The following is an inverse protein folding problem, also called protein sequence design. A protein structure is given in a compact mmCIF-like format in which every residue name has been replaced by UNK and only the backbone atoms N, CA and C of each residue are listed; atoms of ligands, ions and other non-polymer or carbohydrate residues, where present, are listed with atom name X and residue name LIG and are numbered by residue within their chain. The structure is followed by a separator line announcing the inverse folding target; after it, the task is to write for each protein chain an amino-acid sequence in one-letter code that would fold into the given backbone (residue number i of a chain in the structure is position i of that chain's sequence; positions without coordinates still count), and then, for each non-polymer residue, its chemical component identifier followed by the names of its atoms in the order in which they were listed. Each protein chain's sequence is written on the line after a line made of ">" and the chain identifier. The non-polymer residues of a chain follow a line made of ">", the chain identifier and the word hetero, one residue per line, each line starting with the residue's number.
data_IF_011488923760
#
_entry.id   IF_011488923760
#
_cell.length_a   1.000
_cell.length_b   1.000
_cell.length_c   1.000
_cell.angle_alpha   90.00
_cell.angle_beta   90.00
_cell.angle_gamma   90.00
#
_symmetry.space_group_name_H-M   'P 1'
#
loop_
_entity.id
_entity.type
_entity.pdbx_description
1 polymer ?
#
# COMPACT_ATOMS: atom_id res chain seq x y z
N UNK A 1 -0.68 -12.00 -1.05
CA UNK A 1 -1.61 -12.62 0.06
C UNK A 1 -1.91 -11.57 1.02
N UNK A 2 -3.39 -11.99 0.97
CA UNK A 2 -4.17 -10.89 1.73
C UNK A 2 -4.48 -10.51 3.28
N UNK A 3 -4.62 -9.52 3.50
CA UNK A 3 -4.75 -9.04 4.80
C UNK A 3 -5.93 -9.26 5.46
N UNK A 4 -6.22 -10.09 6.87
CA UNK A 4 -7.16 -10.34 7.14
C UNK A 4 -7.36 -10.03 8.52
N UNK A 5 -8.71 -9.12 8.93
CA UNK A 5 -8.55 -7.55 10.39
C UNK A 5 -9.12 -8.65 11.49
N UNK A 6 -9.13 -8.27 12.35
CA UNK A 6 -9.62 -8.73 13.71
C UNK A 6 -10.96 -9.51 13.68
N UNK A 7 -12.09 -8.73 12.62
CA UNK A 7 -13.35 -9.97 12.43
C UNK A 7 -13.59 -10.80 11.07
N UNK A 8 -12.42 -10.69 10.29
CA UNK A 8 -12.55 -11.98 9.33
C UNK A 8 -12.59 -11.26 7.81
N UNK A 9 -12.22 -9.56 8.04
CA UNK A 9 -12.18 -8.94 6.49
C UNK A 9 -10.98 -8.88 6.46
N UNK A 10 -11.35 -9.21 4.41
CA UNK A 10 -9.99 -8.69 4.08
C UNK A 10 -9.52 -7.29 3.13
N UNK A 11 -8.45 -7.16 3.79
CA UNK A 11 -8.34 -5.55 3.41
C UNK A 11 -6.98 -5.11 2.63
N UNK A 12 -5.74 -5.45 2.46
CA UNK A 12 -4.63 -5.48 1.62
C UNK A 12 -3.88 -6.42 1.09
N UNK A 13 -2.59 -6.58 0.94
CA UNK A 13 -1.70 -7.79 0.37
C UNK A 13 -0.25 -7.40 0.72
N UNK A 14 -0.13 -8.26 1.68
CA UNK A 14 1.67 -8.29 2.06
C UNK A 14 2.95 -8.82 1.34
N UNK A 15 3.61 -8.13 1.07
CA UNK A 15 4.84 -8.51 0.66
C UNK A 15 4.90 -10.12 0.89
N UNK A 16 5.28 -10.39 -0.40
CA UNK A 16 5.82 -11.80 -0.22
C UNK A 16 6.92 -11.98 -1.02
N UNK A 17 8.01 -12.71 -0.86
CA UNK A 17 9.36 -13.59 -1.50
C UNK A 17 8.59 -14.25 -3.10
N UNK A 18 8.27 -13.70 -3.59
CA UNK A 18 7.42 -14.78 -4.41
C UNK A 18 6.97 -13.22 -5.77
N UNK A 19 8.46 -12.94 -6.48
CA UNK A 19 7.86 -12.21 -7.68
C UNK A 19 9.37 -12.38 -8.55
N UNK A 20 10.33 -13.15 -8.02
CA UNK A 20 11.61 -13.42 -9.13
C UNK A 20 11.69 -14.86 -9.48
N UNK A 21 11.22 -16.17 -8.34
CA UNK A 21 11.86 -17.15 -8.55
C UNK A 21 10.61 -17.91 -9.22
N UNK A 22 9.23 -17.36 -9.06
CA UNK A 22 8.36 -18.39 -9.88
C UNK A 22 7.84 -17.93 -11.41
N UNK A 23 8.72 -16.99 -11.64
CA UNK A 23 9.12 -17.05 -13.30
C UNK A 23 9.90 -17.56 -13.68
N UNK A 24 10.94 -18.14 -12.84
CA UNK A 24 11.83 -18.71 -13.39
C UNK A 24 11.51 -20.21 -13.28
N UNK A 25 10.73 -21.18 -12.33
CA UNK A 25 10.43 -22.33 -12.28
C UNK A 25 9.67 -22.51 -13.50
N UNK A 26 8.70 -21.42 -13.78
CA UNK A 26 7.52 -22.39 -14.74
C UNK A 26 8.14 -22.54 -16.16
N UNK A 27 9.50 -21.80 -16.11
CA UNK A 27 10.68 -22.43 -17.62
C UNK A 27 11.19 -23.29 -17.60
N UNK A 28 11.24 -24.68 -16.64
CA UNK A 28 12.16 -25.36 -16.52
C UNK A 28 13.57 -25.68 -17.07
N UNK A 29 14.32 -24.85 -16.41
CA UNK A 29 15.53 -24.88 -17.07
C UNK A 29 16.70 -25.74 -15.86
N UNK A 30 16.13 -26.76 -15.96
CA UNK A 30 17.25 -27.64 -15.29
C UNK A 30 18.88 -27.21 -15.86
N UNK A 31 19.89 -27.42 -14.82
CA UNK A 31 20.80 -27.42 -15.13
C UNK A 31 21.24 -28.38 -15.85
N UNK A 32 21.02 -28.60 -17.92
CA UNK A 32 21.83 -29.72 -18.54
C UNK A 32 22.37 -28.57 -19.33
N UNK A 33 23.92 -29.50 -19.46
CA UNK A 33 24.67 -29.10 -20.68
C UNK A 33 23.81 -28.75 -22.00
N UNK A 34 24.26 -27.40 -22.38
CA UNK A 34 23.15 -26.97 -23.73
C UNK A 34 24.17 -27.97 -24.88
N UNK A 35 24.35 -28.58 -25.82
CA UNK A 35 24.90 -28.53 -26.94
C UNK A 35 24.08 -27.84 -27.92
N UNK A 36 24.58 -26.69 -28.45
CA UNK A 36 24.02 -25.65 -29.60
C UNK A 36 23.17 -25.80 -30.92
N UNK A 37 22.17 -26.51 -30.72
CA UNK A 37 21.08 -26.78 -31.69
C UNK A 37 20.23 -26.29 -31.84
N UNK A 38 20.40 -25.13 -33.02
CA UNK A 38 19.31 -23.98 -33.45
C UNK A 38 17.99 -24.89 -33.83
N UNK A 39 17.01 -24.90 -33.13
CA UNK A 39 15.69 -25.70 -33.15
C UNK A 39 14.58 -24.47 -33.54
N UNK A 40 13.93 -24.71 -34.98
CA UNK A 40 12.59 -23.58 -35.39
C UNK A 40 11.47 -23.76 -34.68
N UNK A 41 11.32 -22.70 -33.81
CA UNK A 41 10.33 -22.51 -32.79
C UNK A 41 9.00 -22.97 -34.04
N UNK A 42 8.00 -23.60 -33.78
CA UNK A 42 6.76 -23.50 -34.39
C UNK A 42 5.91 -22.75 -34.65
N UNK A 43 5.04 -22.18 -35.87
CA UNK A 43 4.35 -20.94 -35.81
C UNK A 43 3.13 -20.90 -34.56
N UNK A 44 2.87 -21.93 -33.91
CA UNK A 44 1.96 -21.61 -32.91
C UNK A 44 2.70 -21.20 -31.49
N UNK A 45 4.52 -21.77 -31.49
CA UNK A 45 4.34 -21.34 -30.08
C UNK A 45 5.21 -19.71 -29.99
N UNK A 46 5.11 -19.52 -31.14
CA UNK A 46 5.89 -17.81 -31.65
C UNK A 46 4.28 -16.98 -31.48
N UNK A 47 3.33 -17.47 -31.73
CA UNK A 47 2.00 -16.63 -31.31
C UNK A 47 1.48 -16.71 -29.62
N UNK A 48 1.46 -18.22 -29.46
CA UNK A 48 1.59 -17.87 -27.78
C UNK A 48 2.97 -17.10 -27.01
N UNK A 49 4.17 -16.91 -27.35
CA UNK A 49 4.94 -16.09 -26.87
C UNK A 49 4.94 -14.40 -27.45
N UNK A 50 4.32 -14.54 -28.54
CA UNK A 50 4.31 -12.98 -28.76
C UNK A 50 2.48 -12.49 -28.14
N UNK A 51 1.49 -13.14 -27.72
CA UNK A 51 0.33 -13.27 -26.91
C UNK A 51 0.73 -12.90 -25.20
N UNK A 52 1.61 -14.00 -24.82
CA UNK A 52 2.18 -13.64 -23.69
C UNK A 52 3.19 -11.95 -23.04
N UNK A 53 3.60 -11.59 -24.48
CA UNK A 53 4.50 -10.56 -24.79
C UNK A 53 3.36 -9.46 -24.37
N UNK A 54 2.61 -9.77 -25.09
CA UNK A 54 1.50 -8.31 -25.51
C UNK A 54 0.50 -8.53 -24.27
N UNK A 55 0.44 -9.45 -23.29
CA UNK A 55 -0.47 -9.06 -22.15
C UNK A 55 0.46 -8.86 -21.01
N UNK A 56 1.95 -8.83 -21.09
CA UNK A 56 2.68 -8.42 -20.26
C UNK A 56 3.01 -7.04 -20.29
N UNK A 57 2.82 -6.22 -21.69
CA UNK A 57 2.29 -4.88 -21.94
C UNK A 57 1.42 -4.34 -21.37
N UNK A 58 0.11 -4.66 -21.30
CA UNK A 58 -1.27 -4.64 -21.15
C UNK A 58 -1.41 -4.05 -19.95
N UNK A 59 -0.22 -4.74 -18.98
CA UNK A 59 -0.49 -3.91 -17.75
C UNK A 59 -0.44 -2.52 -17.06
N UNK A 60 -1.33 -1.92 -16.79
CA UNK A 60 -1.74 -0.45 -16.94
C UNK A 60 -0.03 -0.58 -15.57
N UNK A 61 0.88 0.56 -15.54
CA UNK A 61 1.69 1.37 -14.48
C UNK A 61 0.97 1.49 -13.61
N UNK A 62 1.81 0.94 -12.44
CA UNK A 62 1.18 0.95 -10.95
C UNK A 62 1.09 2.35 -10.49
N UNK A 63 0.71 3.43 -11.05
CA UNK A 63 0.93 4.34 -10.21
C UNK A 63 1.38 3.98 -8.39
N UNK A 64 2.05 4.48 -8.22
CA UNK A 64 2.68 4.26 -6.78
C UNK A 64 2.18 5.21 -5.38
N UNK A 65 2.16 5.04 -4.30
CA UNK A 65 1.64 5.31 -3.55
C UNK A 65 2.50 6.18 -2.62
N UNK A 66 3.69 6.91 -3.15
CA UNK A 66 4.46 8.45 -3.00
C UNK A 66 3.11 9.21 -2.52
N UNK A 67 3.22 10.35 -3.01
CA UNK A 67 2.84 11.65 -2.76
C UNK A 67 1.40 11.71 -4.15
N UNK A 68 1.77 10.84 -5.31
CA UNK A 68 0.46 10.52 -6.49
C UNK A 68 -0.09 9.88 -5.94
N UNK A 69 -0.19 8.74 -5.90
CA UNK A 69 -0.66 7.29 -5.25
C UNK A 69 -1.88 7.78 -4.07
N UNK A 70 -1.37 8.41 -3.18
CA UNK A 70 -2.30 9.27 -2.01
C UNK A 70 -3.62 10.11 -2.52
N UNK A 71 -2.90 10.82 -3.65
CA UNK A 71 -3.84 11.81 -4.41
C UNK A 71 -4.44 10.95 -5.58
N UNK A 72 -4.47 10.03 -5.84
CA UNK A 72 -5.26 9.09 -7.02
C UNK A 72 -6.04 8.82 -6.73
N UNK A 73 -5.46 7.83 -4.93
CA UNK A 73 -6.99 6.96 -4.23
C UNK A 73 -7.84 7.64 -4.20
N UNK A 74 -7.39 9.14 -3.11
CA UNK A 74 -8.65 10.03 -2.96
C UNK A 74 -9.39 10.87 -3.33
N UNK A 75 -8.87 10.68 -4.32
CA UNK A 75 -9.58 11.67 -5.87
C UNK A 75 -10.61 10.15 -6.39
N UNK A 76 -10.21 8.65 -6.60
CA UNK A 76 -11.30 7.66 -7.10
C UNK A 76 -11.98 7.85 -5.23
N UNK A 77 -11.82 7.46 -4.26
CA UNK A 77 -12.81 7.33 -3.32
C UNK A 77 -13.71 8.51 -3.12
N UNK A 78 -13.25 10.05 -3.38
CA UNK A 78 -14.08 10.49 -2.97
C UNK A 78 -15.08 10.54 -4.36
N UNK A 79 -14.82 10.73 -5.78
CA UNK A 79 -15.96 10.37 -6.99
C UNK A 79 -16.83 8.90 -6.32
N UNK A 80 -16.92 8.14 -5.71
CA UNK A 80 -17.13 7.14 -5.52
C UNK A 80 -18.07 7.33 -4.26
N UNK A 81 -18.07 8.65 -3.39
CA UNK A 81 -19.17 8.81 -2.19
C UNK A 81 -20.42 8.62 -2.51
N UNK A 82 -21.21 8.37 -2.16
CA UNK A 82 -22.76 8.50 -1.88
C UNK A 82 -22.90 9.60 -1.66
N UNK A 83 -24.18 10.19 -1.37
CA UNK A 83 -24.58 11.77 -0.96
C UNK A 83 -24.42 12.10 0.41
N UNK A 84 -24.57 11.29 1.47
CA UNK A 84 -24.55 11.55 2.60
C UNK A 84 -23.17 11.61 3.17
N UNK A 85 -21.63 10.51 1.90
CA UNK A 85 -20.38 10.59 2.36
C UNK A 85 -19.99 11.64 2.16
N UNK A 86 -20.32 12.24 0.83
CA UNK A 86 -19.71 13.36 0.10
C UNK A 86 -19.95 14.80 0.66
N UNK A 87 -21.42 14.96 1.39
CA UNK A 87 -21.31 15.81 2.18
C UNK A 87 -20.80 16.01 3.58
N UNK A 88 -20.46 14.78 4.36
CA UNK A 88 -19.90 14.54 5.43
C UNK A 88 -18.06 15.20 5.02
N UNK A 89 -18.00 14.66 4.07
CA UNK A 89 -16.49 14.90 3.52
C UNK A 89 -16.71 16.25 3.90
N UNK A 90 -17.35 16.97 3.09
CA UNK A 90 -17.34 18.37 2.19
C UNK A 90 -16.95 19.46 3.33
N UNK A 91 -17.94 18.94 5.13
CA UNK A 91 -18.16 19.86 6.10
C UNK A 91 -17.12 19.18 6.99
N UNK A 92 -16.18 18.29 6.77
CA UNK A 92 -15.46 18.27 7.94
C UNK A 92 -13.58 18.60 6.82
N UNK A 93 -13.78 18.63 5.51
CA UNK A 93 -12.63 19.48 5.39
C UNK A 93 -12.62 20.96 4.96
N UNK A 94 -11.53 21.22 5.71
CA UNK A 94 -10.70 23.08 5.96
C UNK A 94 -11.35 23.93 4.47
N UNK A 95 -11.82 24.66 5.07
CA UNK A 95 -12.51 25.95 3.37
C UNK A 95 -11.12 26.29 2.55
N UNK A 96 -10.30 25.97 2.64
CA UNK A 96 -8.82 26.32 2.00
C UNK A 96 -8.82 24.71 1.13
N UNK A 97 -9.22 23.75 1.59
CA UNK A 97 -9.08 22.49 0.34
C UNK A 97 -10.13 22.97 -0.59
N UNK A 98 -11.27 23.75 -0.58
CA UNK A 98 -11.90 24.02 -1.89
C UNK A 98 -12.88 22.55 -1.76
N UNK A 99 -13.73 21.71 -0.69
CA UNK A 99 -13.47 20.59 -1.02
C UNK A 99 -12.90 19.50 -1.77
N UNK A 100 -11.79 19.28 -1.93
CA UNK A 100 -11.29 18.13 -2.60
C UNK A 100 -10.26 17.69 -1.25
N UNK A 101 -10.53 16.58 -1.42
CA UNK A 101 -9.73 15.67 -0.55
C UNK A 101 -8.62 15.48 -0.48
N UNK A 102 -7.96 14.99 -2.06
CA UNK A 102 -7.25 14.68 -2.32
C UNK A 102 -5.82 15.44 -2.16
N UNK A 103 -6.55 16.89 -2.13
CA UNK A 103 -5.44 17.89 -1.57
C UNK A 103 -4.90 17.42 -0.58
N UNK A 104 -5.12 17.07 0.32
CA UNK A 104 -4.95 16.56 1.94
C UNK A 104 -4.96 15.52 2.34
N UNK A 105 -4.66 14.46 1.10
CA UNK A 105 -4.08 13.11 1.50
C UNK A 105 -3.16 12.45 2.12
N UNK A 106 -1.79 13.70 2.07
CA UNK A 106 -0.37 13.45 2.25
C UNK A 106 -0.17 14.04 3.70
N UNK A 107 -0.90 15.10 3.90
CA UNK A 107 -0.92 15.14 5.39
C UNK A 107 -0.35 14.90 6.04
N UNK A 108 -1.14 13.22 6.86
CA UNK A 108 -0.48 12.50 7.85
C UNK A 108 1.20 12.05 7.38
N UNK A 109 1.87 12.15 6.65
CA UNK A 109 2.94 12.03 5.82
C UNK A 109 4.11 13.10 6.60
N UNK A 110 3.01 14.06 6.43
CA UNK A 110 4.19 15.62 6.71
C UNK A 110 3.82 15.42 8.44
N UNK A 111 2.68 15.34 9.09
CA UNK A 111 2.73 15.45 10.36
C UNK A 111 3.45 14.26 11.04
N UNK A 112 3.69 13.23 10.93
CA UNK A 112 4.44 12.22 11.77
C UNK A 112 6.03 12.50 12.01
N UNK A 113 6.78 13.41 11.50
CA UNK A 113 7.71 14.18 11.74
C UNK A 113 7.78 14.84 12.99
N UNK A 114 6.13 15.80 12.87
CA UNK A 114 6.35 16.82 14.16
C UNK A 114 6.16 16.31 15.25
N UNK A 115 6.44 16.61 16.45
CA UNK A 115 6.81 16.05 17.91
C UNK A 115 5.50 15.84 17.80
N UNK A 116 4.91 16.77 17.95
CA UNK A 116 2.77 16.36 18.49
C UNK A 116 2.54 14.98 17.84
N UNK A 117 2.93 14.54 16.79
CA UNK A 117 2.13 13.59 15.93
C UNK A 117 3.50 12.47 15.79
N UNK A 118 4.65 12.58 16.49
CA UNK A 118 5.34 11.06 15.92
C UNK A 118 5.18 9.75 16.71
N UNK A 119 3.89 10.08 17.17
CA UNK A 119 3.17 8.35 17.53
C UNK A 119 2.19 8.03 16.04
N UNK A 120 2.02 9.00 15.74
CA UNK A 120 1.54 8.34 14.02
C UNK A 120 2.84 7.40 13.22
N UNK A 121 3.72 7.64 13.36
CA UNK A 121 5.15 7.17 12.84
C UNK A 121 4.67 5.73 12.55
N UNK A 122 4.58 5.02 13.04
CA UNK A 122 4.26 3.51 12.97
C UNK A 122 3.09 3.17 12.67
N UNK A 123 2.05 3.80 12.30
CA UNK A 123 0.34 4.00 11.97
C UNK A 123 0.34 3.47 10.42
N UNK A 124 1.66 3.93 9.75
CA UNK A 124 2.05 3.90 8.04
C UNK A 124 1.94 2.55 7.45
N UNK A 125 2.65 1.88 8.28
CA UNK A 125 2.88 0.18 8.21
C UNK A 125 2.68 -1.11 9.09
N UNK A 126 2.96 -2.18 8.81
CA UNK A 126 2.82 -3.33 9.64
C UNK A 126 4.11 -4.12 9.26
N UNK A 127 5.20 -4.55 10.29
CA UNK A 127 6.22 -5.00 10.14
C UNK A 127 5.78 -6.50 10.41
N UNK A 128 5.73 -7.74 9.20
CA UNK A 128 5.93 -9.08 9.42
C UNK A 128 7.33 -9.91 9.65
N UNK A 129 6.56 -11.17 10.20
CA UNK A 129 7.99 -12.05 10.53
C UNK A 129 8.56 -12.07 8.96
N UNK A 130 9.66 -12.29 8.81
CA UNK A 130 10.48 -12.04 7.55
C UNK A 130 10.35 -13.74 6.94
N UNK A 131 9.91 -14.07 5.88
CA UNK A 131 9.67 -15.29 5.26
C UNK A 131 8.23 -15.51 5.19
N UNK A 132 7.69 -15.29 6.19
CA UNK A 132 5.95 -15.34 6.92
C UNK A 132 5.18 -15.41 5.44
N UNK A 133 5.44 -14.63 5.14
CA UNK A 133 4.23 -14.11 3.87
C UNK A 133 2.91 -13.99 4.17
N UNK A 134 2.61 -14.24 5.56
CA UNK A 134 1.34 -13.71 6.15
C UNK A 134 1.17 -13.02 7.33
N UNK A 135 0.12 -12.33 7.20
CA UNK A 135 -0.20 -11.43 8.20
C UNK A 135 -0.77 -11.83 9.59
N UNK A 136 -0.94 -11.37 10.48
CA UNK A 136 -1.55 -12.03 11.72
C UNK A 136 -1.53 -11.00 12.50
N UNK A 137 -2.97 -10.35 12.85
CA UNK A 137 -3.18 -9.04 13.59
C UNK A 137 -2.47 -8.90 14.95
N UNK A 138 -2.78 -10.15 15.65
CA UNK A 138 -2.36 -9.94 16.90
C UNK A 138 -0.55 -10.54 17.19
N UNK A 139 -0.36 -10.67 16.12
CA UNK A 139 1.12 -10.75 15.91
C UNK A 139 2.24 -9.67 15.47
N UNK A 140 1.57 -9.18 14.32
CA UNK A 140 2.01 -8.05 13.94
C UNK A 140 2.06 -6.38 14.17
N UNK A 141 0.55 -6.66 14.53
CA UNK A 141 -0.22 -5.17 14.59
C UNK A 141 0.00 -4.40 16.43
N UNK A 142 1.70 -4.00 16.09
CA UNK A 142 2.23 -3.32 16.78
C UNK A 142 3.49 -2.08 16.96
N UNK A 143 4.01 -1.25 17.65
CA UNK A 143 4.53 -0.83 17.25
C UNK A 143 5.91 -1.33 17.68
N UNK A 144 7.12 -0.33 17.66
CA UNK A 144 8.63 -1.22 18.14
C UNK A 144 9.02 -1.23 19.18
N UNK A 145 7.73 -1.04 20.25
CA UNK A 145 8.26 -1.33 22.23
C UNK A 145 6.78 -1.92 22.27
N UNK A 146 6.20 -2.95 21.30
CA UNK A 146 5.03 -3.69 21.76
C UNK A 146 3.72 -3.19 22.10
N UNK A 147 3.46 -1.80 21.69
CA UNK A 147 2.46 -1.06 22.51
C UNK A 147 1.11 -1.73 20.68
N UNK A 148 0.20 -2.67 21.12
CA UNK A 148 -0.60 -3.16 20.42
C UNK A 148 -1.25 -2.50 19.44
N UNK A 149 -2.17 -2.57 18.29
CA UNK A 149 -2.99 -1.85 17.39
C UNK A 149 -2.04 -0.39 17.13
N UNK A 150 -1.08 -0.67 17.24
CA UNK A 150 0.23 0.78 16.52
C UNK A 150 0.85 0.67 15.26
N UNK A 151 -0.65 -0.26 14.36
CA UNK A 151 0.11 -0.04 13.03
C UNK A 151 -1.24 -0.04 12.23
N UNK A 152 -0.90 0.26 11.03
CA UNK A 152 -1.90 1.09 9.62
C UNK A 152 -3.03 0.03 9.78
N UNK A 153 -3.14 -1.03 10.16
CA UNK A 153 -4.47 -1.74 10.12
C UNK A 153 -5.59 -1.32 11.18
N UNK A 154 -4.50 -1.19 12.79
CA UNK A 154 -5.11 -0.80 13.83
C UNK A 154 -5.61 0.60 14.07
N UNK A 155 -4.71 1.62 12.47
CA UNK A 155 -5.28 2.86 12.52
C UNK A 155 -6.84 3.06 12.00
N UNK A 156 -6.71 1.95 10.99
CA UNK A 156 -8.01 2.07 10.49
C UNK A 156 -9.03 1.76 11.04
N UNK A 157 -9.52 1.07 11.81
CA UNK A 157 -9.85 0.44 13.02
C UNK A 157 -10.59 1.84 13.85
N UNK A 158 -9.17 2.00 13.98
CA UNK A 158 -9.40 3.06 15.61
C UNK A 158 -10.28 4.83 14.73
N UNK A 159 -9.69 5.12 13.24
CA UNK A 159 -10.06 6.30 12.74
C UNK A 159 -11.60 6.07 12.03
N UNK A 160 -11.73 5.22 11.91
CA UNK A 160 -13.44 4.66 11.15
C UNK A 160 -14.05 4.43 12.63
N UNK A 161 -13.66 4.46 13.51
CA UNK A 161 -14.53 4.30 14.73
C UNK A 161 -15.13 5.56 15.26
N UNK A 162 -14.03 6.42 15.42
CA UNK A 162 -14.11 7.79 15.56
C UNK A 162 -15.30 8.63 14.66
N UNK A 163 -15.10 8.36 13.32
CA UNK A 163 -16.07 8.68 12.35
C UNK A 163 -17.76 8.39 12.20
N UNK A 164 -17.63 7.20 12.28
CA UNK A 164 -18.96 6.69 12.38
C UNK A 164 -19.67 7.54 13.65
N UNK A 165 -19.10 7.71 14.71
CA UNK A 165 -20.07 8.90 15.76
C UNK A 165 -20.01 10.36 15.35
N UNK A 166 -19.95 10.58 13.67
CA UNK A 166 -20.12 12.13 12.94
C UNK A 166 -21.85 12.49 13.38
N UNK A 167 -22.63 11.66 12.73
CA UNK A 167 -24.26 11.87 12.89
C UNK A 167 -24.64 12.12 14.04
N UNK A 168 -23.85 11.55 15.38
CA UNK A 168 -24.55 11.30 16.89
C UNK A 168 -23.82 12.78 17.66
N UNK A 169 -23.20 13.57 17.02
CA UNK A 169 -22.51 14.33 17.64
C UNK A 169 -21.37 13.57 18.62
N UNK A 170 -19.93 14.02 18.95
CA UNK A 170 -18.97 13.69 19.73
C UNK A 170 -19.44 14.33 21.10
N UNK A 171 -19.81 13.55 22.19
CA UNK A 171 -19.97 14.00 23.14
C UNK A 171 -18.29 14.13 23.68
N UNK A 172 -17.41 13.62 23.11
CA UNK A 172 -15.92 13.40 23.18
C UNK A 172 -14.72 14.36 22.43
N UNK A 173 -14.64 16.31 22.88
CA UNK A 173 -14.35 16.77 22.82
C UNK A 173 -12.75 16.80 21.92
N UNK A 174 -12.08 15.75 22.42
CA UNK A 174 -10.95 15.06 22.17
C UNK A 174 -10.29 14.40 20.93
N UNK A 175 -11.75 14.18 20.27
CA UNK A 175 -11.56 13.76 18.83
C UNK A 175 -11.53 14.61 17.23
N UNK A 176 -10.90 15.00 16.96
CA UNK A 176 -10.91 15.97 15.66
C UNK A 176 -11.07 15.15 14.52
N UNK A 177 -12.33 15.19 13.87
CA UNK A 177 -13.53 13.90 13.20
C UNK A 177 -12.27 14.71 11.61
N UNK A 178 -11.97 15.73 11.42
CA UNK A 178 -11.09 16.08 10.46
C UNK A 178 -10.02 15.30 10.22
N UNK A 179 -9.03 15.17 11.27
CA UNK A 179 -7.61 14.68 11.45
C UNK A 179 -8.13 13.38 11.29
N UNK A 180 -8.76 12.66 11.79
CA UNK A 180 -9.78 11.13 11.70
C UNK A 180 -10.19 11.17 10.10
N UNK A 181 -10.58 12.04 9.31
CA UNK A 181 -10.74 11.57 8.58
C UNK A 181 -9.53 11.62 7.19
N UNK A 182 -8.83 12.16 7.42
CA UNK A 182 -7.12 12.88 6.74
C UNK A 182 -6.49 11.50 6.88
N UNK A 183 -6.47 10.73 8.52
CA UNK A 183 -5.60 9.82 8.70
C UNK A 183 -5.99 8.09 8.16
N UNK A 184 -7.46 7.97 8.20
CA UNK A 184 -8.52 7.35 7.65
C UNK A 184 -8.07 6.81 6.27
N UNK A 185 -8.23 8.33 5.28
CA UNK A 185 -7.67 8.31 3.81
C UNK A 185 -6.93 7.92 3.00
N UNK A 186 -5.52 8.47 4.45
CA UNK A 186 -4.08 8.28 4.02
C UNK A 186 -3.73 6.58 3.87
N UNK A 187 -4.39 6.17 5.25
CA UNK A 187 -3.62 4.80 5.92
C UNK A 187 -4.15 3.85 4.69
N UNK A 188 -5.66 4.22 4.58
CA UNK A 188 -6.17 2.95 3.59
C UNK A 188 -5.35 2.67 2.25
N UNK A 189 -4.49 4.02 1.57
CA UNK A 189 -3.79 3.63 0.66
C UNK A 189 -2.56 2.95 1.19
N UNK A 190 -1.67 3.33 2.27
CA UNK A 190 -0.63 2.92 2.56
C UNK A 190 -0.73 1.17 2.80
N UNK A 191 -2.43 0.68 3.67
CA UNK A 191 -2.53 -0.73 3.37
C UNK A 191 -2.43 -1.44 2.31
N UNK A 192 -2.45 -0.58 1.23
CA UNK A 192 -2.78 -1.27 -0.03
C UNK A 192 -1.37 -1.11 -0.58
N UNK A 193 -0.32 -0.25 -0.35
CA UNK A 193 0.86 -0.41 -0.92
C UNK A 193 1.64 -1.67 -0.50
N UNK A 194 2.04 -2.79 -0.96
CA UNK A 194 2.61 -3.93 -0.64
C UNK A 194 3.85 -4.20 0.17
N UNK A 195 4.80 -2.99 0.03
CA UNK A 195 6.01 -2.82 1.08
C UNK A 195 5.78 -1.89 2.39
N UNK A 196 4.61 -1.13 2.57
CA UNK A 196 3.84 -1.39 3.89
C UNK A 196 3.76 -2.00 4.93
N UNK A 197 3.64 -3.44 4.19
CA UNK A 197 3.33 -4.51 4.73
C UNK A 197 3.89 -5.82 4.48
N UNK A 198 5.35 -5.45 4.94
CA UNK A 198 6.53 -6.05 4.60
C UNK A 198 7.27 -6.69 5.70
N UNK A 199 8.69 -7.30 5.69
CA UNK A 199 9.51 -7.94 6.59
C UNK A 199 9.98 -6.13 7.14
N UNK A 200 10.13 -7.17 8.53
CA UNK A 200 11.02 -6.30 9.71
C UNK A 200 12.22 -6.24 9.37
N UNK A 201 13.22 -7.42 9.14
CA UNK A 201 14.14 -7.38 8.86
C UNK A 201 14.83 -6.40 7.89
N UNK A 202 13.94 -5.86 6.60
CA UNK A 202 14.26 -5.10 5.61
C UNK A 202 13.46 -3.97 5.73
N UNK A 203 13.10 -3.65 6.74
CA UNK A 203 12.31 -2.17 7.13
C UNK A 203 11.04 -2.25 5.76
N UNK A 204 10.34 -3.12 5.71
CA UNK A 204 9.73 -3.07 4.08
C UNK A 204 10.58 -3.15 3.10
N UNK A 205 11.40 -3.25 2.93
CA UNK A 205 12.66 -2.80 1.81
C UNK A 205 13.41 -1.87 1.60
N UNK A 206 13.49 -0.94 2.72
CA UNK A 206 14.22 0.11 2.75
C UNK A 206 15.94 -0.18 2.89
N UNK A 207 15.59 -1.07 3.42
CA UNK A 207 16.96 -1.45 3.16
C UNK A 207 17.75 -2.16 2.30
N UNK A 208 16.86 -2.50 1.47
CA UNK A 208 17.33 -2.91 0.10
C UNK A 208 17.69 -2.15 -1.43
N UNK A 209 18.81 -1.95 -1.03
CA UNK A 209 19.61 -0.63 -1.77
C UNK A 209 19.41 -1.16 -3.48
N UNK A 210 19.20 -0.63 -4.38
CA UNK A 210 18.79 -0.90 -6.04
C UNK A 210 19.38 0.23 -6.56
N UNK A 211 19.28 -0.08 -7.87
CA UNK A 211 19.56 0.91 -8.99
C UNK A 211 18.08 0.97 -9.58
N UNK A 212 17.21 1.85 -10.13
CA UNK A 212 15.82 2.25 -10.62
C UNK A 212 16.89 2.94 -11.59
N UNK A 213 16.66 2.55 -12.88
CA UNK A 213 17.29 2.76 -14.02
C UNK A 213 18.79 3.35 -13.87
N UNK A 214 18.95 4.84 -14.18
CA UNK A 214 20.58 5.85 -13.73
C UNK A 214 20.62 6.15 -12.28
N UNK A 215 19.30 5.91 -11.08
CA UNK A 215 19.29 6.65 -9.89
C UNK A 215 19.83 5.20 -9.09
N UNK A 216 20.36 5.76 -8.10
CA UNK A 216 20.46 5.03 -6.46
C UNK A 216 18.73 5.09 -6.01
N UNK A 217 18.30 4.05 -5.32
CA UNK A 217 17.32 4.18 -4.62
C UNK A 217 17.11 2.75 -3.57
N UNK A 218 16.30 2.63 -3.39
CA UNK A 218 15.66 1.07 -2.33
C UNK A 218 14.33 0.42 -2.69
N UNK A 219 14.23 -0.65 -2.28
CA UNK A 219 13.12 -1.18 -3.28
C UNK A 219 11.60 -0.58 -2.37
N UNK A 220 11.51 0.02 -1.37
CA UNK A 220 10.46 0.71 -0.85
C UNK A 220 10.00 1.92 -1.41
N UNK A 221 11.10 2.61 -1.76
CA UNK A 221 11.01 3.78 -2.64
C UNK A 221 10.47 3.61 -4.02
N UNK A 222 11.28 2.78 -4.68
CA UNK A 222 11.07 2.62 -6.08
C UNK A 222 9.31 1.59 -6.31
N UNK A 223 9.04 0.70 -5.07
CA UNK A 223 7.61 0.43 -5.26
C UNK A 223 6.27 1.61 -4.79
N UNK A 224 6.83 2.67 -4.51
CA UNK A 224 6.39 4.21 -4.64
C UNK A 224 6.64 4.87 -5.43
N UNK A 225 7.39 4.72 -6.59
CA UNK A 225 7.88 5.91 -7.90
C UNK A 225 7.42 4.51 -8.70
N UNK A 226 7.00 3.99 -8.95
CA UNK A 226 6.58 3.12 -10.44
C UNK A 226 5.97 3.54 -11.35
N UNK A 227 6.00 5.32 -12.02
CA UNK A 227 6.17 5.76 -13.33
C UNK A 227 7.30 5.04 -14.40
N UNK A 228 6.32 4.26 -15.50
CA UNK A 228 6.56 3.73 -16.20
C UNK A 228 7.70 4.91 -17.26
N UNK A 229 8.65 4.59 -17.57
CA UNK A 229 9.93 5.42 -18.45
C UNK A 229 9.22 4.69 -19.76
#
# INVERSE_FOLDING_TARGET
>A
MYIKNPHGTWVGAVKCQLAVTSFLNLWGIGEGRMNMGFTVLGTAKRRFLAASLILAISVPGCHSWSKEGHIITCRIAQALLDHAAAHAVRNLLPDYANGDLSALCVWPDQVRHWYKYRWTSSLHFIDTPDEACNFDYSRDCHDSHGVQNMCVAGAIYNFTSQLTHYNHGTSDRRYNLTEALLFLSHFMGDLHQPMHVGFTSDKGGNTIDLHWFKHKSNLHHVSHQLRAA
#
